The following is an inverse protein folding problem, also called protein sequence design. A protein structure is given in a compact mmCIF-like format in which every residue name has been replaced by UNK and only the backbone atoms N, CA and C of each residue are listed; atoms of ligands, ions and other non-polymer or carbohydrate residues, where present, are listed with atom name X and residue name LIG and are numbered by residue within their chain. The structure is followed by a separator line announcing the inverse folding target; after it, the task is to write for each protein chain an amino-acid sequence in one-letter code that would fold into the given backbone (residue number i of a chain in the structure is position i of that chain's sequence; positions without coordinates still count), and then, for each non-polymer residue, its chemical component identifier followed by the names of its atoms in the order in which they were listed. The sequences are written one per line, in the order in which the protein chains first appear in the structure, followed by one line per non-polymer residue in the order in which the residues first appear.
data_IF_499730500118
#
_entry.id   IF_499730500118
#
_cell.length_a   1.000
_cell.length_b   1.000
_cell.length_c   1.000
_cell.angle_alpha   90.00
_cell.angle_beta   90.00
_cell.angle_gamma   90.00
#
_symmetry.space_group_name_H-M   'P 1'
#
loop_
_entity.id
_entity.type
_entity.pdbx_description
1 polymer ?
#
# COMPACT_ATOMS: atom_id res chain seq x y z
N UNK A 1 47.60 -26.47 14.36
CA UNK A 1 46.97 -26.42 13.53
C UNK A 1 45.88 -26.83 13.22
N UNK A 2 45.21 -28.09 14.49
CA UNK A 2 44.12 -28.49 14.65
C UNK A 2 43.24 -28.19 15.62
N UNK A 3 43.81 -27.42 16.07
CA UNK A 3 43.15 -26.25 17.47
C UNK A 3 42.57 -24.84 16.78
N UNK A 4 43.26 -24.45 16.01
CA UNK A 4 42.88 -23.39 14.85
C UNK A 4 42.30 -23.51 14.11
N UNK A 5 42.15 -24.50 13.90
CA UNK A 5 40.55 -25.09 12.64
C UNK A 5 39.32 -25.39 13.54
N UNK A 6 39.39 -26.01 14.48
CA UNK A 6 38.14 -26.10 15.37
C UNK A 6 37.69 -24.41 16.02
N UNK A 7 38.21 -23.54 16.23
CA UNK A 7 37.94 -21.98 16.56
C UNK A 7 37.59 -21.57 15.96
N UNK A 8 37.96 -21.42 14.73
CA UNK A 8 37.11 -21.55 13.00
C UNK A 8 35.71 -21.45 12.85
N UNK A 9 36.15 -22.80 12.70
CA UNK A 9 34.54 -23.91 12.93
C UNK A 9 33.76 -23.13 14.31
N UNK A 10 34.16 -22.64 14.86
CA UNK A 10 33.08 -22.42 16.32
C UNK A 10 32.60 -21.56 15.99
N UNK A 11 33.35 -20.16 15.29
CA UNK A 11 32.58 -18.95 14.88
C UNK A 11 32.14 -18.85 13.76
N UNK A 12 31.85 -19.77 12.74
CA UNK A 12 31.09 -19.63 11.34
C UNK A 12 29.80 -20.30 12.29
N UNK A 13 29.87 -21.33 12.89
CA UNK A 13 27.96 -21.53 13.56
C UNK A 13 27.18 -20.25 14.33
N UNK A 14 27.63 -19.40 14.92
CA UNK A 14 27.46 -18.43 15.27
C UNK A 14 26.60 -17.36 14.46
N UNK A 15 26.84 -17.45 13.16
CA UNK A 15 25.79 -16.63 12.61
C UNK A 15 24.89 -17.37 11.71
N UNK A 16 23.82 -17.50 12.69
CA UNK A 16 22.47 -17.48 12.10
C UNK A 16 21.84 -16.19 11.67
N UNK A 17 21.87 -16.04 10.58
CA UNK A 17 20.95 -15.12 9.72
C UNK A 17 19.38 -15.37 10.41
N UNK A 18 18.95 -15.39 11.52
CA UNK A 18 16.99 -15.01 11.69
C UNK A 18 17.12 -14.26 10.38
N UNK A 19 16.68 -14.60 9.79
CA UNK A 19 15.90 -13.97 8.34
C UNK A 19 14.84 -13.15 9.33
N UNK A 20 14.29 -12.67 9.95
CA UNK A 20 12.99 -12.06 10.43
C UNK A 20 12.42 -11.41 9.35
N UNK A 21 11.57 -12.50 8.92
CA UNK A 21 10.40 -11.94 8.17
C UNK A 21 9.70 -10.97 8.80
N UNK A 22 9.76 -9.63 8.02
CA UNK A 22 9.27 -8.29 8.91
C UNK A 22 7.95 -8.55 7.97
N UNK A 23 6.70 -8.66 8.72
CA UNK A 23 5.32 -8.49 8.10
C UNK A 23 5.43 -7.39 7.45
N UNK A 24 5.31 -7.32 6.03
CA UNK A 24 5.19 -5.97 4.76
C UNK A 24 4.30 -5.06 5.34
N UNK A 25 3.08 -5.21 6.02
CA UNK A 25 2.28 -4.77 6.50
C UNK A 25 1.29 -5.44 7.23
N UNK A 26 0.51 -4.09 7.74
CA UNK A 26 -0.64 -4.83 9.13
C UNK A 26 -1.90 -5.01 8.75
N UNK A 27 -2.75 -5.85 8.87
CA UNK A 27 -4.11 -6.22 8.91
C UNK A 27 -4.96 -5.99 9.65
N UNK A 28 -5.96 -4.76 8.89
CA UNK A 28 -6.82 -4.61 9.88
C UNK A 28 -7.57 -5.09 10.29
N UNK A 29 -8.27 -6.15 11.16
CA UNK A 29 -9.57 -7.13 11.37
C UNK A 29 -10.91 -6.56 11.74
N UNK A 30 -10.81 -5.10 11.68
CA UNK A 30 -11.96 -4.59 12.10
C UNK A 30 -12.89 -4.92 10.83
N UNK A 31 -12.37 -4.54 9.50
CA UNK A 31 -13.21 -4.31 8.44
C UNK A 31 -13.73 -6.20 8.41
N UNK A 32 -15.27 -6.39 7.85
CA UNK A 32 -15.69 -7.56 7.71
C UNK A 32 -16.26 -7.96 6.62
N UNK A 33 -16.35 -6.72 5.95
CA UNK A 33 -17.01 -6.83 4.52
C UNK A 33 -15.96 -7.56 3.39
N UNK A 34 -16.42 -7.53 2.82
CA UNK A 34 -15.61 -7.73 1.02
C UNK A 34 -15.13 -6.39 0.40
N UNK A 35 -14.15 -5.81 0.47
CA UNK A 35 -13.29 -4.81 -0.17
C UNK A 35 -12.19 -4.21 0.23
N UNK A 36 -12.16 -3.35 -0.01
CA UNK A 36 -10.49 -2.91 0.23
C UNK A 36 -10.74 -1.88 0.89
N UNK A 37 -9.77 -1.63 2.00
CA UNK A 37 -10.12 -0.62 3.50
C UNK A 37 -8.15 -0.11 3.34
N UNK A 38 -8.52 1.18 3.33
CA UNK A 38 -9.33 2.48 3.10
C UNK A 38 -9.82 2.17 1.65
N UNK A 39 -11.06 3.12 1.97
CA UNK A 39 -11.87 3.22 -0.05
C UNK A 39 -11.10 4.40 -0.53
N UNK A 40 -10.29 4.90 -0.21
CA UNK A 40 -9.37 6.13 -0.74
C UNK A 40 -8.45 6.27 0.04
N UNK A 41 -6.86 6.07 -0.41
CA UNK A 41 -5.61 6.39 -0.10
C UNK A 41 -5.56 7.71 0.73
N UNK A 42 -4.74 7.71 1.90
CA UNK A 42 -4.36 9.04 2.71
C UNK A 42 -3.70 9.83 1.47
N UNK A 43 -3.64 10.97 1.82
CA UNK A 43 -3.05 12.23 0.91
C UNK A 43 -1.80 11.95 0.62
N UNK A 44 -0.90 12.01 -0.02
CA UNK A 44 0.94 12.12 -0.30
C UNK A 44 1.07 13.41 -0.46
N UNK A 45 2.35 14.06 -0.45
CA UNK A 45 2.87 15.30 -0.27
C UNK A 45 4.24 15.12 -1.07
N UNK A 46 4.77 15.85 -2.42
CA UNK A 46 5.99 15.91 -2.96
C UNK A 46 6.87 15.43 -1.68
N UNK A 47 7.94 15.11 -2.21
CA UNK A 47 9.16 14.96 -1.18
C UNK A 47 9.08 14.31 -0.17
N UNK A 48 8.32 13.98 0.65
CA UNK A 48 7.49 13.33 1.82
C UNK A 48 7.37 12.03 1.53
N UNK A 49 8.46 11.57 2.74
CA UNK A 49 8.06 9.75 2.89
C UNK A 49 6.33 9.62 3.24
N UNK A 50 6.23 8.26 2.42
CA UNK A 50 4.37 7.38 2.44
C UNK A 50 4.85 6.64 2.70
N UNK A 51 3.67 6.02 3.26
CA UNK A 51 3.82 4.49 3.96
C UNK A 51 2.40 4.42 4.98
N UNK A 52 1.78 3.64 4.11
CA UNK A 52 0.23 3.13 4.04
C UNK A 52 -0.26 1.65 3.65
N UNK A 53 -0.80 1.16 5.27
CA UNK A 53 -1.32 0.32 4.85
C UNK A 53 -2.85 -0.30 4.60
N UNK A 54 -2.52 -1.28 3.04
CA UNK A 54 -3.92 -1.29 2.62
C UNK A 54 -4.35 -2.36 3.00
N UNK A 55 -5.81 -3.14 3.70
CA UNK A 55 -6.52 -4.38 3.97
C UNK A 55 -7.41 -4.26 3.13
N UNK A 56 -6.98 -5.61 2.54
CA UNK A 56 -8.32 -6.56 1.66
C UNK A 56 -9.14 -7.42 2.48
N UNK A 57 -10.63 -7.90 1.83
CA UNK A 57 -10.92 -8.59 2.60
C UNK A 57 -11.75 -9.60 1.47
N UNK A 58 -11.55 -10.49 0.70
CA UNK A 58 -11.87 -11.40 0.04
C UNK A 58 -13.26 -11.84 0.07
N UNK A 59 -14.11 -11.80 -1.21
CA UNK A 59 -15.06 -12.60 -1.48
C UNK A 59 -14.50 -14.43 -1.38
N UNK A 60 -15.45 -14.98 -1.12
CA UNK A 60 -15.65 -16.86 -0.89
C UNK A 60 -16.72 -16.96 -2.51
N UNK A 61 -17.37 -16.84 -2.58
CA UNK A 61 -18.24 -17.09 -3.71
C UNK A 61 -18.99 -15.57 -4.47
N UNK A 62 -19.19 -16.00 -5.44
CA UNK A 62 -20.17 -14.93 -6.40
C UNK A 62 -21.08 -15.77 -7.73
N UNK A 63 -22.47 -15.75 -7.49
CA UNK A 63 -22.76 -16.06 -8.09
C UNK A 63 -22.73 -17.79 -8.91
N UNK A 64 -22.86 -18.21 -7.73
CA UNK A 64 -22.94 -19.90 -7.60
C UNK A 64 -21.33 -20.05 -8.08
N UNK A 65 -20.61 -19.43 -8.35
CA UNK A 65 -18.76 -19.61 -8.41
C UNK A 65 -18.09 -19.41 -7.28
N UNK A 66 -17.42 -20.73 -6.60
CA UNK A 66 -16.32 -20.45 -5.84
C UNK A 66 -14.92 -19.96 -6.00
N UNK A 67 -14.86 -18.77 -5.52
CA UNK A 67 -13.08 -18.10 -5.70
C UNK A 67 -12.41 -18.93 -5.01
N UNK A 68 -11.12 -19.51 -5.81
CA UNK A 68 -10.31 -20.27 -5.63
C UNK A 68 -9.07 -19.51 -5.08
N UNK A 69 -8.41 -18.36 -5.86
CA UNK A 69 -7.24 -17.95 -5.92
C UNK A 69 -7.74 -16.32 -5.94
N UNK A 70 -6.92 -15.40 -5.71
CA UNK A 70 -6.60 -14.21 -6.13
C UNK A 70 -5.15 -13.40 -5.98
N UNK A 71 -4.53 -13.16 -7.07
CA UNK A 71 -3.36 -12.73 -7.55
C UNK A 71 -3.24 -11.36 -7.88
N UNK A 72 -2.63 -10.52 -7.22
CA UNK A 72 -2.30 -9.16 -7.50
C UNK A 72 -0.71 -9.20 -8.39
N UNK A 73 -1.49 -8.38 -9.14
CA UNK A 73 -0.17 -8.63 -10.59
C UNK A 73 0.33 -7.37 -10.90
N UNK A 74 -0.63 -6.20 -10.85
CA UNK A 74 -0.30 -5.07 -10.70
C UNK A 74 -0.72 -4.02 -10.01
N UNK A 75 -0.14 -2.81 -9.56
CA UNK A 75 -0.48 -1.82 -9.06
C UNK A 75 -0.12 -0.54 -9.55
N UNK A 76 -0.92 0.42 -10.37
CA UNK A 76 -0.13 1.37 -10.86
C UNK A 76 -0.26 2.97 -10.17
N UNK A 77 0.95 2.87 -9.43
CA UNK A 77 1.13 3.76 -8.42
C UNK A 77 1.66 5.16 -8.79
N UNK A 78 1.45 6.32 -8.76
CA UNK A 78 2.11 7.62 -8.96
C UNK A 78 3.71 7.50 -8.50
N UNK A 79 4.21 8.08 -9.36
CA UNK A 79 5.69 8.01 -9.64
C UNK A 79 6.96 8.45 -8.07
N UNK A 80 7.74 7.45 -7.98
CA UNK A 80 8.41 7.46 -6.94
C UNK A 80 8.01 6.54 -5.24
N UNK A 81 6.14 6.36 -5.94
CA UNK A 81 5.75 5.13 -5.16
C UNK A 81 5.56 3.71 -5.46
N UNK A 82 5.64 3.06 -4.43
CA UNK A 82 6.19 1.07 -4.81
C UNK A 82 5.03 0.32 -3.81
N UNK A 83 5.13 -0.52 -4.26
CA UNK A 83 4.32 -1.17 -3.07
C UNK A 83 4.80 -2.96 -2.30
N UNK A 84 4.46 -3.88 -1.80
CA UNK A 84 4.70 -4.77 -1.40
C UNK A 84 3.55 -5.64 -0.47
N UNK A 85 3.43 -6.66 -0.89
CA UNK A 85 1.46 -7.57 -0.04
C UNK A 85 2.32 -8.22 1.06
N UNK A 86 2.05 -8.34 1.68
CA UNK A 86 2.21 -10.00 3.08
C UNK A 86 2.54 -11.13 2.21
N UNK A 87 2.32 -11.10 1.14
CA UNK A 87 2.87 -12.39 0.83
C UNK A 87 3.63 -12.55 -0.40
N UNK A 88 4.49 -11.81 -0.46
CA UNK A 88 5.60 -11.17 -1.09
C UNK A 88 6.22 -12.60 -1.77
N UNK A 89 6.63 -13.64 -1.26
CA UNK A 89 7.07 -14.76 -1.41
C UNK A 89 6.31 -15.67 -2.10
N UNK A 90 5.05 -15.70 -1.94
CA UNK A 90 4.31 -16.40 -3.00
C UNK A 90 3.51 -15.88 -3.93
N UNK A 91 4.34 -14.74 -4.56
CA UNK A 91 3.67 -13.71 -5.65
C UNK A 91 2.73 -13.31 -5.52
N UNK A 92 2.23 -12.86 -4.60
CA UNK A 92 0.89 -12.10 -4.27
C UNK A 92 -0.37 -12.94 -4.30
N UNK A 93 -0.16 -14.29 -3.66
CA UNK A 93 -1.45 -14.54 -4.35
C UNK A 93 -2.41 -15.02 -2.76
N UNK A 94 -3.38 -15.47 -3.20
CA UNK A 94 -4.30 -15.41 -1.93
C UNK A 94 -5.07 -16.59 -2.34
N UNK A 95 -5.13 -17.60 -0.82
CA UNK A 95 -6.48 -18.53 -1.37
C UNK A 95 -7.39 -18.07 -0.06
N UNK A 96 -8.69 -17.90 -0.62
CA UNK A 96 -9.93 -16.90 0.02
C UNK A 96 -10.59 -17.55 0.95
N UNK A 97 -10.24 -19.39 0.63
CA UNK A 97 -10.83 -20.39 0.88
C UNK A 97 -10.12 -20.80 2.58
N UNK A 98 -9.07 -20.65 2.47
CA UNK A 98 -8.18 -20.49 3.65
C UNK A 98 -8.17 -19.19 4.56
N UNK A 99 -8.01 -17.83 4.14
CA UNK A 99 -8.35 -17.11 4.69
C UNK A 99 -8.10 -15.79 3.71
N UNK A 100 -9.76 -15.03 4.46
CA UNK A 100 -10.12 -14.01 3.33
C UNK A 100 -9.47 -12.75 3.48
N UNK A 101 -8.46 -12.50 4.15
CA UNK A 101 -7.64 -11.37 4.88
C UNK A 101 -6.51 -11.13 4.03
N UNK A 102 -6.08 -10.44 3.40
CA UNK A 102 -4.86 -9.77 3.02
C UNK A 102 -4.41 -8.69 3.24
N UNK A 103 -3.02 -8.08 2.99
CA UNK A 103 -2.93 -6.60 2.77
C UNK A 103 -1.48 -6.44 2.06
N UNK A 104 -1.62 -5.19 1.71
CA UNK A 104 -0.28 -4.60 0.84
C UNK A 104 0.24 -3.16 1.91
N UNK A 105 1.55 -2.94 1.62
CA UNK A 105 1.83 -2.06 1.97
C UNK A 105 2.36 -1.02 0.90
N UNK A 106 1.81 0.22 0.63
CA UNK A 106 2.17 1.41 -0.52
C UNK A 106 2.94 2.36 0.48
N UNK A 107 4.51 2.12 -0.56
CA UNK A 107 4.88 2.91 0.12
C UNK A 107 6.76 3.86 -0.93
N UNK A 108 6.98 5.01 0.04
CA UNK A 108 8.25 5.98 -1.27
C UNK A 108 8.00 6.74 -1.14
N UNK A 109 8.22 7.85 -1.87
CA UNK A 109 8.28 9.30 -1.74
C UNK A 109 7.51 10.04 -3.15
N UNK A 110 6.48 10.35 -3.17
CA UNK A 110 5.85 11.35 -4.38
C UNK A 110 6.50 11.99 -4.73
N UNK A 111 6.35 12.17 -6.21
CA UNK A 111 7.24 13.00 -7.10
C UNK A 111 6.95 13.85 -8.31
N UNK A 112 5.30 13.51 -8.05
CA UNK A 112 4.85 14.45 -8.79
C UNK A 112 3.28 14.98 -7.92
N UNK A 113 2.78 15.78 -8.07
CA UNK A 113 1.18 16.49 -7.26
C UNK A 113 0.33 16.14 -8.66
N UNK A 114 -1.26 15.83 -8.22
CA UNK A 114 -1.99 15.23 -8.75
C UNK A 114 -3.13 14.31 -8.57
N UNK A 115 -4.25 14.32 -8.88
CA UNK A 115 -5.43 13.07 -8.40
C UNK A 115 -5.10 11.84 -8.89
N UNK A 116 -4.64 10.61 -8.74
CA UNK A 116 -4.67 9.45 -8.98
C UNK A 116 -6.23 8.38 -9.10
N UNK A 117 -6.94 7.84 -10.00
CA UNK A 117 -7.39 6.94 -9.69
C UNK A 117 -6.10 5.45 -10.03
N UNK A 118 -5.52 5.10 -8.93
CA UNK A 118 -4.66 3.91 -8.90
C UNK A 118 -5.71 2.58 -9.41
N UNK A 119 -4.84 2.09 -10.62
CA UNK A 119 -5.46 0.76 -10.72
C UNK A 119 -4.73 -0.04 -10.33
N UNK A 120 -5.89 -1.30 -9.91
CA UNK A 120 -5.07 -2.28 -9.33
C UNK A 120 -5.67 -3.98 -10.33
N UNK A 121 -4.73 -4.43 -10.55
CA UNK A 121 -4.66 -5.74 -11.62
C UNK A 121 -4.80 -6.93 -10.78
N UNK A 122 -5.67 -7.74 -10.63
CA UNK A 122 -5.95 -9.02 -10.15
C UNK A 122 -5.78 -10.40 -10.92
N UNK A 123 -5.61 -11.30 -10.90
CA UNK A 123 -6.59 -12.63 -11.48
C UNK A 123 -6.55 -13.65 -10.63
N UNK A 124 -8.14 -13.57 -10.92
CA UNK A 124 -8.95 -14.36 -10.03
C UNK A 124 -9.07 -16.01 -10.57
N UNK A 125 -9.15 -17.03 -9.84
CA UNK A 125 -9.65 -18.60 -10.48
C UNK A 125 -10.38 -18.50 -9.72
N UNK A 126 -11.65 -18.96 -10.16
CA UNK A 126 -12.97 -19.52 -9.83
C UNK A 126 -13.23 -20.73 -10.41
N UNK A 127 -14.40 -21.70 -9.14
CA UNK A 127 -15.07 -23.12 -9.80
C UNK A 127 -16.58 -22.58 -9.62
N UNK A 128 -16.78 -23.01 -10.81
CA UNK A 128 -18.19 -22.57 -11.67
C UNK A 128 -18.90 -23.82 -11.74
N UNK A 129 -19.86 -24.76 -11.35
CA UNK A 129 -20.84 -26.38 -11.74
C UNK A 129 -19.24 -26.79 -12.41
N UNK A 130 -18.23 -27.20 -11.54
CA UNK A 130 -17.28 -28.10 -11.34
C UNK A 130 -16.43 -27.63 -12.37
N UNK A 131 -16.23 -27.16 -13.11
CA UNK A 131 -15.15 -26.46 -13.93
C UNK A 131 -14.38 -25.57 -13.66
N UNK A 132 -13.17 -25.98 -13.58
CA UNK A 132 -12.00 -24.80 -12.87
C UNK A 132 -11.84 -23.63 -14.24
N UNK A 133 -12.39 -21.83 -13.60
CA UNK A 133 -11.56 -21.05 -15.14
C UNK A 133 -10.78 -20.11 -14.44
N UNK A 134 -9.41 -20.16 -15.01
CA UNK A 134 -7.91 -19.48 -14.16
C UNK A 134 -8.27 -18.14 -14.81
N UNK A 135 -7.36 -17.49 -14.41
CA UNK A 135 -6.95 -16.31 -14.76
C UNK A 135 -8.03 -15.30 -15.41
N UNK A 136 -9.07 -15.37 -14.93
CA UNK A 136 -9.95 -14.26 -14.79
C UNK A 136 -9.64 -13.19 -14.42
N UNK A 137 -8.73 -11.91 -15.61
CA UNK A 137 -8.58 -10.61 -15.39
C UNK A 137 -9.75 -9.49 -14.54
N UNK A 138 -9.26 -8.92 -13.49
CA UNK A 138 -10.34 -8.55 -12.90
C UNK A 138 -9.41 -7.06 -12.69
N UNK A 139 -10.09 -5.48 -12.68
CA UNK A 139 -9.03 -4.22 -12.58
C UNK A 139 -10.33 -3.36 -11.78
N UNK A 140 -9.82 -2.75 -10.91
CA UNK A 140 -10.67 -1.70 -9.98
C UNK A 140 -9.84 -0.71 -9.28
N UNK A 141 -10.14 0.59 -9.15
CA UNK A 141 -9.42 2.10 -8.80
C UNK A 141 -9.55 2.45 -7.57
N UNK A 142 -8.66 2.42 -6.94
CA UNK A 142 -8.14 3.82 -5.30
C UNK A 142 -8.08 4.94 -5.56
N UNK A 143 -8.47 5.77 -5.05
CA UNK A 143 -8.30 7.14 -5.47
C UNK A 143 -7.32 7.55 -4.26
N UNK A 144 -6.45 8.56 -4.84
CA UNK A 144 -5.31 8.94 -4.37
C UNK A 144 -4.47 10.50 -4.34
N UNK A 145 -4.69 11.35 -3.46
CA UNK A 145 -4.19 12.71 -3.79
C UNK A 145 -2.72 12.77 -3.55
N UNK A 146 -1.92 13.63 -4.36
CA UNK A 146 -0.74 14.15 -3.86
C UNK A 146 -0.68 15.41 -4.19
N UNK A 147 -0.49 16.29 -3.04
CA UNK A 147 0.04 17.54 -3.39
C UNK A 147 1.34 18.16 -3.49
N UNK A 148 1.72 19.01 -3.87
CA UNK A 148 3.23 19.57 -4.07
C UNK A 148 3.43 20.16 -2.62
N UNK A 149 2.76 20.71 -1.62
CA UNK A 149 3.78 20.57 -0.34
C UNK A 149 2.18 20.27 0.78
N UNK A 150 3.03 19.47 2.12
CA UNK A 150 1.99 19.38 2.92
C UNK A 150 1.91 20.65 3.82
N UNK A 151 0.51 20.57 3.91
CA UNK A 151 0.00 22.04 4.15
C UNK A 151 0.15 22.18 5.92
N UNK A 152 0.66 20.87 6.59
CA UNK A 152 1.01 21.03 7.80
C UNK A 152 2.74 21.37 8.54
N UNK A 153 3.69 21.53 7.07
CA UNK A 153 4.98 21.20 6.95
C UNK A 153 5.89 22.55 6.70
N UNK A 154 4.23 23.79 6.77
CA UNK A 154 5.36 25.26 6.77
C UNK A 154 5.77 25.92 5.78
N UNK A 155 6.27 26.57 5.95
CA UNK A 155 6.82 28.13 4.55
C UNK A 155 6.20 28.09 3.79
N UNK A 156 4.70 28.32 3.21
CA UNK A 156 4.29 28.66 2.02
C UNK A 156 4.16 29.93 1.74
N UNK A 157 5.84 30.72 1.99
CA UNK A 157 6.32 31.46 1.44
C UNK A 157 6.03 32.93 1.99
N UNK A 158 4.41 32.38 1.98
CA UNK A 158 3.59 33.89 2.53
C UNK A 158 2.51 33.34 4.17
N UNK A 159 2.20 34.54 4.30
CA UNK A 159 1.11 34.50 5.57
C UNK A 159 -0.35 35.37 4.92
N UNK A 160 -1.52 34.97 5.97
CA UNK A 160 -2.28 36.13 4.97
C UNK A 160 -2.84 36.60 6.79
N UNK A 161 -3.18 37.65 7.05
CA UNK A 161 -4.01 37.88 8.24
C UNK A 161 -5.14 37.76 8.57
N UNK A 162 -6.12 37.46 7.56
CA UNK A 162 -7.27 37.10 7.02
C UNK A 162 -7.60 35.68 6.02
N UNK A 163 -8.25 34.87 5.75
CA UNK A 163 -8.53 33.93 4.85
C UNK A 163 -10.05 33.53 4.70
N UNK A 164 -10.74 34.16 5.50
CA UNK A 164 -12.23 34.94 4.98
C UNK A 164 -12.79 36.01 5.56
N UNK A 165 -13.82 36.66 5.04
CA UNK A 165 -14.59 37.74 5.40
C UNK A 165 -15.53 38.58 5.00
N UNK A 166 -16.39 39.31 5.05
CA UNK A 166 -17.78 39.80 4.47
C UNK A 166 -17.20 40.76 3.60
N UNK A 167 -17.28 41.35 2.17
CA UNK A 167 -17.28 42.43 1.70
C UNK A 167 -17.31 43.68 2.07
N UNK A 168 -16.45 44.86 2.15
CA UNK A 168 -15.30 44.83 1.94
C UNK A 168 -14.40 44.40 2.56
N UNK A 169 -13.12 43.16 2.55
CA UNK A 169 -12.43 43.04 3.08
C UNK A 169 -11.01 42.95 2.82
N UNK A 170 -10.33 43.60 3.72
CA UNK A 170 -8.73 43.81 3.39
C UNK A 170 -7.87 42.36 4.01
N UNK A 171 -6.96 42.17 3.02
CA UNK A 171 -6.37 40.85 3.24
C UNK A 171 -5.09 41.26 2.75
N UNK A 172 -4.20 41.00 3.98
CA UNK A 172 -2.63 41.71 3.98
C UNK A 172 -1.97 40.21 3.88
N UNK A 173 -0.84 40.04 2.79
CA UNK A 173 0.04 38.79 2.55
C UNK A 173 1.46 39.61 3.25
N UNK A 174 2.22 38.33 3.72
CA UNK A 174 3.49 38.95 3.98
C UNK A 174 4.17 38.12 4.07
N UNK A 175 5.12 38.49 2.96
CA UNK A 175 6.17 37.72 2.56
C UNK A 175 7.09 36.63 3.88
N UNK A 176 6.96 35.53 3.88
CA UNK A 176 7.99 34.63 5.49
C UNK A 176 9.48 34.02 4.55
N UNK A 177 9.70 34.18 3.66
CA UNK A 177 10.88 33.64 2.91
C UNK A 177 11.83 34.88 3.36
N UNK A 178 12.89 34.36 4.13
CA UNK A 178 14.04 35.79 4.51
C UNK A 178 14.87 36.18 2.84
#
# INVERSE_FOLDING_TARGET
MKRLIAFILLIFSTFHFNSIYSQTCTIDYSYTQPGIYPDSLPDGFIGNAYSEDVTFVMILDTMGATITNFQIVNIALPVGLDWECDNSAGGCNYDPQSNIYGCINIFGTPLLAGDYDIEVSILVNVVASGQTINNIPISFSVFMAVYQNNPGSGNSGFSMNNSSGCYPVSIDFTNNNP
#
